data_IF_810958811005
#
_entry.id   IF_810958811005
#
_cell.length_a   1.000
_cell.length_b   1.000
_cell.length_c   1.000
_cell.angle_alpha   90.00
_cell.angle_beta   90.00
_cell.angle_gamma   90.00
#
_symmetry.space_group_name_H-M   'P 1'
#
loop_
_entity.id
_entity.type
_entity.pdbx_description
1 polymer ?
#
# COMPACT_ATOMS: atom_id res chain seq x y z
N UNK A 1 -37.04 78.28 -79.19
CA UNK A 1 -36.08 79.13 -78.17
C UNK A 1 -35.71 78.61 -76.74
N UNK A 2 -36.65 78.61 -76.10
CA UNK A 2 -36.83 78.62 -74.62
C UNK A 2 -36.78 77.26 -74.38
N UNK A 3 -37.49 75.99 -74.80
CA UNK A 3 -37.02 74.92 -74.53
C UNK A 3 -35.67 74.34 -75.10
N UNK A 4 -35.21 74.84 -76.26
CA UNK A 4 -33.78 74.44 -76.45
C UNK A 4 -32.64 74.50 -75.57
N UNK A 5 -33.11 75.88 -74.87
CA UNK A 5 -32.25 76.94 -73.58
C UNK A 5 -32.09 75.93 -72.64
N UNK A 6 -33.65 75.48 -72.26
CA UNK A 6 -33.96 74.37 -70.78
C UNK A 6 -33.21 73.07 -71.00
N UNK A 7 -32.70 72.39 -72.53
CA UNK A 7 -32.17 71.53 -72.95
C UNK A 7 -31.03 71.21 -72.27
N UNK A 8 -30.55 72.33 -73.01
CA UNK A 8 -28.75 72.67 -72.77
C UNK A 8 -28.28 72.76 -70.96
N UNK A 9 -29.00 73.52 -70.43
CA UNK A 9 -28.84 74.02 -69.07
C UNK A 9 -29.03 72.76 -68.46
N UNK A 10 -29.91 71.46 -68.93
CA UNK A 10 -30.13 70.56 -68.00
C UNK A 10 -29.35 69.70 -68.28
N UNK A 11 -28.82 69.11 -69.20
CA UNK A 11 -27.28 68.82 -70.32
C UNK A 11 -26.26 69.09 -69.09
N UNK A 12 -26.07 70.41 -69.16
CA UNK A 12 -25.14 71.06 -68.42
C UNK A 12 -24.94 70.43 -67.09
N UNK A 13 -26.27 70.87 -66.63
CA UNK A 13 -26.26 70.40 -65.16
C UNK A 13 -25.80 69.32 -65.18
N UNK A 14 -26.50 67.69 -65.69
CA UNK A 14 -26.15 66.50 -65.47
C UNK A 14 -24.91 66.48 -66.03
N UNK A 15 -24.00 67.24 -67.00
CA UNK A 15 -22.62 66.48 -66.88
C UNK A 15 -21.75 67.49 -65.41
N UNK A 16 -21.73 67.99 -65.11
CA UNK A 16 -21.33 68.77 -63.59
C UNK A 16 -21.82 67.96 -62.55
N UNK A 17 -23.04 67.57 -62.34
CA UNK A 17 -23.09 66.57 -61.31
C UNK A 17 -22.68 64.86 -61.59
N UNK A 18 -22.34 64.79 -62.57
CA UNK A 18 -21.64 63.21 -63.20
C UNK A 18 -20.29 63.23 -63.16
N UNK A 19 -19.59 64.88 -62.95
CA UNK A 19 -17.71 65.05 -63.22
C UNK A 19 -17.89 64.96 -61.45
N UNK A 20 -18.46 65.59 -60.83
CA UNK A 20 -18.32 66.15 -59.73
C UNK A 20 -18.76 64.49 -58.62
N UNK A 21 -19.61 64.00 -58.97
CA UNK A 21 -19.89 62.79 -58.66
C UNK A 21 -18.86 61.26 -58.86
N UNK A 22 -18.19 61.34 -59.92
CA UNK A 22 -16.94 60.79 -60.50
C UNK A 22 -15.50 60.98 -59.99
N UNK A 23 -15.43 62.37 -59.83
CA UNK A 23 -14.17 63.19 -58.78
C UNK A 23 -14.19 62.72 -57.51
N UNK A 24 -15.68 62.36 -56.59
CA UNK A 24 -15.89 61.89 -55.13
C UNK A 24 -15.79 60.59 -55.43
N UNK A 25 -16.62 59.31 -56.09
CA UNK A 25 -16.00 57.69 -56.08
C UNK A 25 -14.59 57.91 -56.16
N UNK A 26 -14.20 58.05 -57.32
CA UNK A 26 -12.47 57.67 -57.45
C UNK A 26 -11.68 58.33 -56.20
N UNK A 27 -11.93 59.67 -55.53
CA UNK A 27 -11.59 59.79 -54.49
C UNK A 27 -11.36 59.22 -52.90
N UNK A 28 -13.12 58.36 -52.64
CA UNK A 28 -13.08 57.59 -51.67
C UNK A 28 -12.70 56.19 -51.93
N UNK A 29 -13.05 55.89 -53.62
CA UNK A 29 -12.30 54.46 -53.86
C UNK A 29 -10.83 54.10 -53.51
N UNK A 30 -10.12 55.98 -54.04
CA UNK A 30 -8.79 55.43 -53.07
C UNK A 30 -8.22 55.27 -51.84
N UNK A 31 -9.31 56.27 -51.05
CA UNK A 31 -9.12 56.08 -49.69
C UNK A 31 -10.00 54.20 -49.10
N UNK A 32 -10.38 53.65 -50.10
CA UNK A 32 -10.68 52.26 -49.57
C UNK A 32 -12.19 52.28 -49.24
N UNK A 33 -12.81 53.53 -48.68
CA UNK A 33 -14.08 53.89 -48.45
C UNK A 33 -14.79 53.80 -49.83
N UNK A 34 -14.98 51.91 -49.62
CA UNK A 34 -15.79 51.40 -50.47
C UNK A 34 -17.37 51.25 -51.00
N UNK A 35 -17.81 51.71 -49.46
CA UNK A 35 -19.59 51.94 -49.15
C UNK A 35 -19.69 53.20 -49.90
N UNK A 36 -19.08 54.14 -49.71
CA UNK A 36 -18.87 55.64 -50.08
C UNK A 36 -18.65 56.25 -51.37
N UNK A 37 -17.76 55.17 -51.81
CA UNK A 37 -17.26 55.36 -53.47
C UNK A 37 -18.73 54.58 -54.17
N UNK A 38 -19.15 53.48 -53.73
CA UNK A 38 -20.18 52.75 -54.84
C UNK A 38 -21.28 54.30 -54.43
N UNK A 39 -21.79 54.86 -53.48
CA UNK A 39 -22.54 56.32 -53.10
C UNK A 39 -22.46 56.97 -54.26
N UNK A 40 -20.97 57.54 -54.26
CA UNK A 40 -20.75 58.36 -55.08
C UNK A 40 -20.95 58.07 -56.92
N UNK A 41 -20.46 56.63 -57.08
CA UNK A 41 -20.76 55.93 -58.75
C UNK A 41 -22.00 55.98 -58.99
N UNK A 42 -22.80 55.80 -57.73
CA UNK A 42 -24.13 55.15 -58.23
C UNK A 42 -25.05 56.93 -58.51
N UNK A 43 -24.01 57.74 -57.37
CA UNK A 43 -24.78 59.13 -58.24
C UNK A 43 -24.28 59.93 -59.71
N UNK A 44 -23.12 59.39 -59.92
CA UNK A 44 -22.72 59.72 -61.60
C UNK A 44 -23.34 58.85 -62.39
N UNK A 45 -24.24 57.71 -62.15
CA UNK A 45 -24.68 56.58 -63.11
C UNK A 45 -26.05 57.53 -63.43
N UNK A 46 -27.12 57.85 -61.97
CA UNK A 46 -27.80 58.39 -61.99
C UNK A 46 -27.95 59.91 -62.39
N UNK A 47 -26.88 60.61 -62.67
CA UNK A 47 -26.60 62.15 -63.43
C UNK A 47 -26.37 61.91 -65.23
N UNK A 48 -25.98 60.79 -65.56
CA UNK A 48 -25.86 60.25 -66.52
C UNK A 48 -25.63 58.94 -66.91
N UNK A 49 -26.74 58.24 -67.04
CA UNK A 49 -27.02 56.56 -67.43
C UNK A 49 -26.12 55.87 -68.88
N UNK A 50 -25.82 56.65 -69.50
CA UNK A 50 -25.02 56.40 -70.87
C UNK A 50 -23.77 55.70 -70.78
N UNK A 51 -22.81 56.48 -69.17
CA UNK A 51 -21.44 56.31 -69.48
C UNK A 51 -21.03 54.95 -68.48
N UNK A 52 -20.19 54.25 -69.48
CA UNK A 52 -19.98 53.10 -68.80
C UNK A 52 -19.17 53.09 -67.59
N UNK A 53 -18.43 54.16 -67.10
CA UNK A 53 -17.36 53.96 -66.29
C UNK A 53 -18.06 53.89 -64.81
N UNK A 54 -18.94 54.42 -64.15
CA UNK A 54 -19.67 54.49 -63.10
C UNK A 54 -19.95 53.15 -62.98
N UNK A 55 -20.65 52.34 -64.14
CA UNK A 55 -21.76 51.00 -63.32
C UNK A 55 -19.73 49.68 -64.03
N UNK A 56 -18.49 49.75 -64.65
CA UNK A 56 -17.51 49.18 -63.76
C UNK A 56 -17.10 49.29 -62.37
N UNK A 57 -16.51 50.64 -61.89
CA UNK A 57 -16.44 50.45 -60.83
C UNK A 57 -17.16 50.01 -59.96
N UNK A 58 -18.72 50.56 -59.55
CA UNK A 58 -19.73 49.99 -58.97
C UNK A 58 -19.31 48.58 -58.90
N UNK A 59 -19.30 47.45 -60.05
CA UNK A 59 -19.19 46.56 -60.37
C UNK A 59 -17.87 46.06 -59.86
N UNK A 60 -16.70 46.47 -59.83
CA UNK A 60 -15.63 46.00 -58.82
C UNK A 60 -15.30 46.66 -57.49
N UNK A 61 -16.62 47.97 -57.04
CA UNK A 61 -16.66 47.89 -55.21
C UNK A 61 -17.62 46.84 -55.14
N UNK A 62 -18.62 46.17 -55.80
CA UNK A 62 -19.48 44.99 -55.13
C UNK A 62 -18.20 43.95 -55.10
N UNK A 63 -17.59 43.16 -56.44
CA UNK A 63 -16.53 42.47 -56.23
C UNK A 63 -15.97 42.73 -54.62
N UNK A 64 -15.07 43.91 -54.27
CA UNK A 64 -14.22 43.51 -53.39
C UNK A 64 -14.60 43.79 -52.03
N UNK A 65 -16.06 44.40 -51.84
CA UNK A 65 -16.99 44.30 -50.69
C UNK A 65 -17.39 42.68 -50.55
N UNK A 66 -17.72 41.86 -51.59
CA UNK A 66 -17.92 40.60 -51.07
C UNK A 66 -16.78 39.73 -50.91
N UNK A 67 -15.50 40.11 -51.33
CA UNK A 67 -14.45 39.92 -50.95
C UNK A 67 -13.99 39.89 -49.38
N UNK A 68 -14.10 40.94 -49.40
CA UNK A 68 -13.97 41.16 -47.69
C UNK A 68 -14.45 40.80 -46.79
N UNK A 69 -16.46 40.59 -47.23
CA UNK A 69 -17.16 39.51 -46.20
C UNK A 69 -16.50 38.61 -46.25
N UNK A 70 -16.37 37.85 -47.42
CA UNK A 70 -16.35 36.66 -47.17
C UNK A 70 -14.95 35.87 -46.60
N UNK A 71 -13.66 37.01 -46.26
CA UNK A 71 -12.62 36.91 -45.81
C UNK A 71 -13.06 36.78 -44.20
N UNK A 72 -13.53 38.15 -43.82
CA UNK A 72 -14.36 38.36 -42.38
C UNK A 72 -14.96 37.16 -41.81
N UNK A 73 -15.53 36.40 -42.55
CA UNK A 73 -16.69 35.53 -42.41
C UNK A 73 -15.57 34.30 -42.25
N UNK A 74 -14.86 33.95 -43.04
CA UNK A 74 -13.83 33.28 -42.71
C UNK A 74 -13.03 33.00 -41.73
N UNK A 75 -12.36 34.58 -41.29
CA UNK A 75 -11.53 34.79 -40.20
C UNK A 75 -12.77 34.28 -38.83
N UNK A 76 -14.02 34.79 -38.93
CA UNK A 76 -14.82 34.52 -37.85
C UNK A 76 -15.50 33.08 -37.52
N UNK A 77 -14.99 32.27 -38.31
CA UNK A 77 -14.87 30.64 -38.72
C UNK A 77 -13.83 30.14 -38.40
N UNK A 78 -12.65 30.64 -38.48
CA UNK A 78 -11.45 30.18 -38.01
C UNK A 78 -11.22 30.57 -36.35
N UNK A 79 -11.81 31.84 -36.15
CA UNK A 79 -11.44 32.55 -34.75
C UNK A 79 -12.92 31.28 -33.57
N UNK A 80 -13.69 31.31 -34.09
CA UNK A 80 -14.67 30.49 -33.37
C UNK A 80 -14.24 29.39 -33.24
N UNK A 81 -13.72 28.33 -34.41
CA UNK A 81 -13.22 27.22 -34.39
C UNK A 81 -12.11 27.17 -33.51
N UNK A 82 -11.17 27.83 -33.16
CA UNK A 82 -10.01 27.96 -32.60
C UNK A 82 -10.45 28.24 -30.47
N UNK A 83 -11.79 28.56 -30.59
CA UNK A 83 -12.27 28.99 -29.48
C UNK A 83 -12.73 27.43 -29.00
N UNK A 84 -13.65 27.19 -29.81
CA UNK A 84 -14.05 25.49 -29.36
C UNK A 84 -13.27 24.72 -29.22
N UNK A 85 -11.96 24.26 -29.82
CA UNK A 85 -10.76 23.88 -30.09
C UNK A 85 -10.57 23.58 -28.18
N UNK A 86 -9.81 25.38 -28.13
CA UNK A 86 -9.62 25.64 -26.54
C UNK A 86 -10.13 25.24 -25.79
N UNK A 87 -11.74 25.50 -25.71
CA UNK A 87 -12.56 25.27 -24.49
C UNK A 87 -12.64 23.71 -24.25
N UNK A 88 -12.67 22.33 -25.39
CA UNK A 88 -12.79 21.41 -25.49
C UNK A 88 -11.78 20.76 -24.83
N UNK A 89 -10.64 21.67 -25.36
CA UNK A 89 -9.08 21.09 -24.34
C UNK A 89 -8.69 21.41 -22.45
N UNK A 90 -9.36 22.85 -22.59
CA UNK A 90 -9.66 22.89 -21.12
C UNK A 90 -10.82 21.99 -20.29
N UNK A 91 -11.82 21.87 -21.13
CA UNK A 91 -12.41 21.18 -20.37
C UNK A 91 -11.89 19.54 -20.46
N UNK A 92 -11.18 19.00 -21.40
CA UNK A 92 -10.47 17.30 -21.23
C UNK A 92 -9.53 17.43 -19.96
N UNK A 93 -8.76 18.42 -19.76
CA UNK A 93 -7.66 18.75 -18.94
C UNK A 93 -8.31 18.86 -17.32
N UNK A 94 -9.26 19.66 -17.20
CA UNK A 94 -9.85 19.88 -15.62
C UNK A 94 -10.56 18.49 -15.82
N UNK A 95 -11.54 17.41 -16.88
CA UNK A 95 -11.56 16.31 -16.14
C UNK A 95 -10.58 15.23 -15.78
N UNK A 96 -9.49 15.28 -16.35
CA UNK A 96 -8.26 14.41 -16.31
C UNK A 96 -7.68 15.11 -14.68
N UNK A 97 -7.93 15.81 -14.72
CA UNK A 97 -7.01 16.63 -13.08
C UNK A 97 -8.30 16.04 -12.26
N UNK A 98 -9.62 16.24 -12.36
CA UNK A 98 -10.34 15.58 -11.18
C UNK A 98 -10.56 14.07 -10.98
N UNK A 99 -10.11 13.07 -12.44
CA UNK A 99 -10.20 11.93 -12.14
C UNK A 99 -8.96 11.49 -11.18
N UNK A 100 -7.34 12.19 -11.52
CA UNK A 100 -6.18 12.39 -10.96
C UNK A 100 -6.61 12.54 -9.11
N UNK A 101 -7.42 13.78 -8.82
CA UNK A 101 -7.99 13.87 -7.57
C UNK A 101 -8.42 12.74 -7.06
N UNK A 102 -9.74 12.39 -7.42
CA UNK A 102 -10.10 11.40 -7.09
C UNK A 102 -9.29 10.14 -6.77
N UNK A 103 -8.78 9.74 -8.05
CA UNK A 103 -7.56 8.56 -7.59
C UNK A 103 -6.77 8.72 -6.39
N UNK A 104 -6.37 9.61 -6.35
CA UNK A 104 -5.21 9.88 -4.95
C UNK A 104 -6.66 9.98 -3.69
N UNK A 105 -7.65 10.75 -3.94
CA UNK A 105 -8.53 10.45 -2.66
C UNK A 105 -8.89 8.57 -2.24
N UNK A 106 -9.07 8.27 -3.50
CA UNK A 106 -9.46 6.83 -3.27
C UNK A 106 -8.53 5.91 -2.67
N UNK A 107 -7.21 6.44 -3.14
CA UNK A 107 -6.14 5.82 -2.34
C UNK A 107 -6.00 6.07 -1.53
N UNK A 108 -5.80 7.21 -0.51
CA UNK A 108 -5.46 7.59 0.25
C UNK A 108 -6.66 6.92 1.47
N UNK A 109 -7.47 6.92 1.05
CA UNK A 109 -8.79 5.99 1.60
C UNK A 109 -8.77 4.48 1.70
N UNK A 110 -8.13 3.86 1.03
CA UNK A 110 -7.61 2.35 0.82
C UNK A 110 -6.66 2.26 1.95
N UNK A 111 -5.54 3.23 1.92
CA UNK A 111 -4.72 3.18 2.69
C UNK A 111 -4.80 3.02 4.20
N UNK A 112 -5.96 4.18 4.42
CA UNK A 112 -6.27 4.73 5.90
C UNK A 112 -7.63 3.67 6.32
N UNK A 113 -7.68 2.45 5.47
CA UNK A 113 -8.75 1.12 5.71
C UNK A 113 -7.71 0.15 5.86
N UNK A 114 -7.06 0.19 5.01
CA UNK A 114 -5.65 -0.90 5.36
C UNK A 114 -5.33 -0.58 6.86
N UNK A 115 -4.59 0.09 7.36
CA UNK A 115 -4.00 0.80 8.48
C UNK A 115 -4.52 0.68 9.71
N UNK A 116 -6.23 1.20 9.31
CA UNK A 116 -7.39 0.43 10.69
C UNK A 116 -7.38 -1.15 10.65
N UNK A 117 -7.43 -1.77 9.74
CA UNK A 117 -7.71 -3.18 9.66
C UNK A 117 -6.14 -3.68 10.46
N UNK A 118 -5.03 -3.26 10.21
CA UNK A 118 -3.99 -4.10 10.85
C UNK A 118 -3.49 -3.99 12.31
N UNK A 119 -4.49 -2.30 12.52
CA UNK A 119 -4.53 -2.38 14.18
C UNK A 119 -5.70 -2.85 14.86
N UNK A 120 -6.31 -3.12 14.21
CA UNK A 120 -7.65 -3.81 14.87
C UNK A 120 -7.51 -5.50 14.72
N UNK A 121 -6.58 -5.67 14.15
CA UNK A 121 -6.07 -7.26 13.81
C UNK A 121 -5.08 -7.26 15.24
N UNK A 122 -4.07 -6.46 15.26
CA UNK A 122 -3.15 -5.91 16.23
C UNK A 122 -3.80 -6.55 17.49
N UNK A 123 -4.88 -5.39 17.56
CA UNK A 123 -5.92 -5.47 18.91
C UNK A 123 -6.63 -6.86 19.08
N UNK A 124 -6.48 -7.29 18.53
CA UNK A 124 -7.69 -8.51 18.46
C UNK A 124 -6.92 -9.67 18.74
N UNK A 125 -5.64 -9.78 18.09
CA UNK A 125 -4.42 -10.59 18.81
C UNK A 125 -4.12 -10.73 19.67
N UNK A 126 -3.52 -9.45 20.28
CA UNK A 126 -3.20 -9.28 21.60
C UNK A 126 -4.47 -9.43 22.84
N UNK A 127 -5.60 -9.47 22.08
CA UNK A 127 -7.00 -9.61 23.35
C UNK A 127 -6.68 -11.15 23.29
N UNK A 128 -6.89 -11.89 22.06
CA UNK A 128 -6.71 -13.38 22.35
C UNK A 128 -5.82 -13.67 23.00
N UNK A 129 -4.34 -13.39 22.42
CA UNK A 129 -3.33 -13.70 23.38
C UNK A 129 -3.85 -13.60 25.00
N UNK A 130 -3.81 -12.67 25.41
CA UNK A 130 -3.91 -12.64 26.68
C UNK A 130 -5.09 -13.16 27.51
N UNK A 131 -6.45 -13.34 26.78
CA UNK A 131 -7.52 -14.39 27.05
C UNK A 131 -6.87 -15.83 27.25
N UNK A 132 -6.57 -16.67 26.29
CA UNK A 132 -5.57 -17.57 26.41
C UNK A 132 -4.56 -17.74 27.59
N UNK A 133 -4.37 -16.55 27.85
CA UNK A 133 -2.80 -16.27 28.72
C UNK A 133 -3.61 -17.13 29.90
N UNK A 134 -5.02 -15.94 30.52
CA UNK A 134 -5.70 -16.24 31.55
C UNK A 134 -6.34 -17.33 32.32
N UNK A 135 -7.25 -18.21 30.70
CA UNK A 135 -7.22 -19.47 30.82
C UNK A 135 -6.21 -20.30 30.92
N UNK A 136 -5.30 -20.47 30.36
CA UNK A 136 -3.74 -21.52 30.53
C UNK A 136 -3.69 -21.04 31.89
N UNK A 137 -3.56 -20.00 32.60
CA UNK A 137 -3.17 -19.76 34.31
C UNK A 137 -4.20 -20.10 34.85
N UNK A 138 -5.22 -19.81 34.70
CA UNK A 138 -6.75 -20.79 35.49
C UNK A 138 -6.53 -21.82 35.89
N UNK A 139 -6.64 -22.63 34.64
CA UNK A 139 -6.69 -24.18 34.52
C UNK A 139 -5.16 -24.84 35.06
N UNK A 140 -4.12 -24.30 34.81
CA UNK A 140 -3.06 -24.43 35.62
C UNK A 140 -3.00 -24.03 37.09
N UNK A 141 -4.00 -23.04 37.91
CA UNK A 141 -4.43 -23.18 38.99
C UNK A 141 -5.07 -24.10 39.77
N UNK A 142 -6.34 -24.34 38.51
CA UNK A 142 -7.34 -25.42 39.48
C UNK A 142 -6.49 -26.52 39.39
N UNK A 143 -5.64 -26.88 38.36
CA UNK A 143 -4.82 -28.26 38.57
C UNK A 143 -3.73 -28.53 39.85
N UNK A 144 -3.59 -27.02 39.96
CA UNK A 144 -2.21 -27.04 41.50
C UNK A 144 -3.52 -27.24 42.98
N UNK A 145 -4.45 -26.78 43.29
CA UNK A 145 -5.37 -26.79 43.69
C UNK A 145 -5.86 -28.05 44.24
N UNK A 146 -6.12 -28.82 42.99
CA UNK A 146 -6.84 -30.33 43.52
C UNK A 146 -5.62 -31.15 43.84
N UNK A 147 -4.10 -31.23 42.99
CA UNK A 147 -3.07 -31.79 43.14
C UNK A 147 -2.83 -31.52 45.40
N UNK A 148 -2.96 -29.99 45.58
CA UNK A 148 -2.88 -29.51 46.72
C UNK A 148 -3.81 -30.22 47.79
N UNK A 149 -4.81 -30.37 47.80
CA UNK A 149 -6.26 -30.51 48.07
C UNK A 149 -6.08 -32.09 48.23
N UNK A 150 -5.45 -33.01 47.33
CA UNK A 150 -4.93 -34.40 47.40
C UNK A 150 -3.60 -34.37 48.16
N UNK A 151 -2.86 -33.57 48.54
CA UNK A 151 -1.97 -33.44 49.69
C UNK A 151 -0.69 -34.07 48.64
N UNK A 152 -0.77 -34.16 47.30
CA UNK A 152 0.30 -34.43 46.36
C UNK A 152 0.85 -32.99 46.14
N UNK A 153 1.65 -32.95 47.33
CA UNK A 153 2.08 -31.38 47.84
C UNK A 153 3.30 -31.08 46.84
N UNK A 154 4.04 -31.96 46.41
CA UNK A 154 5.40 -32.25 45.23
C UNK A 154 5.00 -31.34 43.71
N UNK A 155 3.68 -32.67 43.54
CA UNK A 155 2.87 -32.07 42.09
C UNK A 155 2.14 -30.74 41.97
N UNK A 156 1.44 -30.32 43.39
CA UNK A 156 1.13 -29.13 43.54
C UNK A 156 1.49 -27.96 43.43
N UNK A 157 2.96 -28.11 44.12
CA UNK A 157 4.17 -27.01 43.91
C UNK A 157 4.74 -26.92 42.70
N UNK A 158 4.75 -28.14 41.84
CA UNK A 158 4.96 -27.73 40.43
C UNK A 158 4.35 -27.08 39.57
N UNK A 159 3.21 -27.37 39.51
CA UNK A 159 1.96 -26.19 39.02
C UNK A 159 1.59 -24.80 39.30
N UNK A 160 2.31 -24.70 40.77
CA UNK A 160 1.86 -23.41 40.82
C UNK A 160 3.24 -22.45 40.20
N UNK A 161 4.65 -23.40 40.28
CA UNK A 161 5.77 -22.81 39.67
C UNK A 161 5.45 -22.88 38.34
N UNK A 162 4.45 -23.32 37.38
CA UNK A 162 4.57 -23.45 36.52
C UNK A 162 3.18 -22.13 36.14
N UNK A 163 2.44 -21.88 37.21
CA UNK A 163 2.02 -20.62 37.33
C UNK A 163 2.64 -19.51 37.22
N UNK A 164 3.74 -19.28 37.67
CA UNK A 164 4.49 -18.28 37.80
C UNK A 164 5.44 -18.24 36.49
N UNK A 165 5.21 -19.63 35.76
CA UNK A 165 6.12 -19.07 34.19
C UNK A 165 4.71 -18.54 33.41
N UNK A 166 3.70 -18.58 33.42
CA UNK A 166 2.69 -17.99 32.79
C UNK A 166 2.71 -16.31 33.05
N UNK A 167 2.33 -16.53 34.23
CA UNK A 167 2.03 -15.24 34.78
C UNK A 167 3.07 -14.57 36.63
N UNK A 168 4.23 -14.40 35.91
CA UNK A 168 5.61 -13.96 37.40
C UNK A 168 4.84 -12.99 38.11
N UNK A 169 4.98 -13.20 39.23
CA UNK A 169 4.60 -12.36 40.50
C UNK A 169 3.52 -12.40 41.18
N UNK A 170 2.53 -13.21 40.38
CA UNK A 170 1.21 -13.50 41.19
C UNK A 170 1.16 -14.39 42.44
N UNK A 171 0.61 -13.49 43.78
CA UNK A 171 0.65 -13.91 45.14
C UNK A 171 0.09 -14.81 45.24
N UNK A 172 -0.53 -15.32 44.78
CA UNK A 172 -1.56 -16.48 44.94
C UNK A 172 -0.85 -18.01 44.35
N UNK A 173 -0.69 -18.07 43.99
CA UNK A 173 0.83 -19.51 43.61
C UNK A 173 1.97 -19.08 44.44
N UNK A 174 2.16 -17.49 44.53
CA UNK A 174 3.14 -17.76 45.54
C UNK A 174 3.34 -18.21 47.19
N UNK A 175 1.99 -17.74 47.67
CA UNK A 175 1.62 -17.83 49.02
C UNK A 175 1.49 -19.56 49.50
N UNK A 176 1.22 -20.05 47.96
CA UNK A 176 0.63 -21.79 48.26
C UNK A 176 1.99 -22.51 47.70
N UNK A 177 2.74 -22.26 47.38
CA UNK A 177 4.16 -22.46 47.71
C UNK A 177 4.61 -22.42 48.57
N UNK A 178 4.57 -21.13 49.62
CA UNK A 178 5.21 -21.14 50.74
C UNK A 178 4.63 -21.97 51.80
N UNK A 179 3.44 -22.20 51.65
CA UNK A 179 2.55 -23.21 52.62
C UNK A 179 3.09 -24.93 52.54
N UNK A 180 2.53 -25.47 51.27
CA UNK A 180 3.75 -25.99 50.93
C UNK A 180 4.67 -26.60 51.52
N UNK A 181 5.72 -25.60 51.44
CA UNK A 181 6.93 -25.56 51.70
C UNK A 181 7.26 -25.91 53.49
N UNK A 182 6.45 -25.19 54.09
CA UNK A 182 6.39 -25.55 55.61
C UNK A 182 5.93 -26.67 55.73
N UNK A 183 4.52 -27.46 55.37
CA UNK A 183 4.22 -28.22 55.31
C UNK A 183 5.16 -29.75 54.97
N UNK A 184 5.92 -29.54 53.65
CA UNK A 184 6.76 -30.79 53.64
C UNK A 184 7.95 -30.16 54.70
N UNK A 185 8.31 -29.38 55.19
CA UNK A 185 9.34 -29.35 56.26
C UNK A 185 8.69 -29.56 57.98
N UNK A 186 7.18 -29.59 57.87
CA UNK A 186 7.01 -29.95 59.27
C UNK A 186 6.57 -31.57 59.42
N UNK A 187 6.70 -31.84 58.19
CA UNK A 187 5.96 -33.40 58.67
C UNK A 187 7.50 -34.21 59.07
N UNK A 188 7.18 -35.21 60.40
CA UNK A 188 7.78 -36.13 60.89
C UNK A 188 8.29 -37.32 59.94
N UNK A 189 9.23 -36.91 59.08
CA UNK A 189 9.49 -37.91 57.79
C UNK A 189 10.93 -38.51 58.61
N UNK A 190 10.85 -40.14 58.21
CA UNK A 190 12.21 -40.95 58.17
C UNK A 190 13.06 -40.45 58.01
N UNK A 191 14.46 -40.62 57.99
CA UNK A 191 15.85 -40.52 57.33
C UNK A 191 15.75 -40.68 55.54
N UNK A 192 15.39 -41.86 55.49
CA UNK A 192 15.28 -42.02 53.90
C UNK A 192 13.65 -41.23 53.39
N UNK A 193 13.06 -40.83 53.98
CA UNK A 193 12.25 -39.80 53.18
C UNK A 193 12.76 -38.61 53.34
N UNK A 194 13.25 -37.72 54.41
CA UNK A 194 14.23 -36.83 54.33
C UNK A 194 14.88 -36.71 53.29
N UNK A 195 15.87 -37.71 53.38
CA UNK A 195 16.55 -37.93 51.79
C UNK A 195 16.01 -37.61 50.81
N UNK A 196 14.77 -38.41 50.28
CA UNK A 196 14.44 -38.32 49.26
C UNK A 196 13.67 -37.19 48.56
N UNK A 197 13.38 -36.37 49.91
CA UNK A 197 12.44 -34.84 49.76
C UNK A 197 13.57 -34.03 49.11
N UNK A 198 15.24 -34.03 50.11
CA UNK A 198 16.01 -33.46 49.13
C UNK A 198 16.40 -33.43 48.19
N UNK A 199 16.44 -34.44 47.57
CA UNK A 199 17.24 -34.72 46.08
C UNK A 199 15.69 -34.39 45.35
N UNK A 200 14.14 -34.10 45.72
CA UNK A 200 13.82 -33.60 44.83
C UNK A 200 13.64 -32.20 44.61
N UNK A 201 13.88 -31.45 45.69
CA UNK A 201 13.82 -30.24 46.32
C UNK A 201 15.15 -29.38 45.76
N UNK A 202 16.71 -29.98 45.67
CA UNK A 202 17.46 -29.82 44.49
C UNK A 202 17.22 -30.09 43.10
N UNK A 203 16.56 -31.43 42.88
CA UNK A 203 16.22 -31.70 41.26
C UNK A 203 15.40 -30.34 40.87
N UNK A 204 14.03 -30.36 41.65
CA UNK A 204 13.27 -29.06 40.93
C UNK A 204 13.68 -27.55 41.00
N UNK A 205 14.70 -27.26 41.83
CA UNK A 205 15.84 -25.79 41.91
C UNK A 205 16.74 -25.91 40.96
N UNK A 206 17.28 -26.78 40.50
CA UNK A 206 18.40 -27.02 39.61
C UNK A 206 17.44 -26.95 37.79
N UNK A 207 16.26 -27.51 38.12
CA UNK A 207 15.40 -27.69 36.75
C UNK A 207 14.61 -26.46 36.40
N UNK A 208 14.27 -25.46 37.86
CA UNK A 208 14.08 -23.99 37.27
C UNK A 208 15.24 -23.05 37.32
N UNK A 209 16.62 -23.55 37.94
CA UNK A 209 17.38 -23.05 37.01
C UNK A 209 18.13 -22.73 35.47
N UNK A 210 17.57 -24.22 34.81
CA UNK A 210 17.40 -24.03 33.48
C UNK A 210 18.98 -25.35 33.32
N UNK A 211 19.15 -26.22 34.59
CA UNK A 211 20.40 -26.90 34.71
C UNK A 211 19.68 -28.34 34.42
N UNK A 212 19.16 -28.72 33.27
CA UNK A 212 18.73 -29.81 32.66
C UNK A 212 19.44 -30.96 33.21
N UNK A 213 20.54 -31.07 33.02
CA UNK A 213 21.63 -32.20 33.40
C UNK A 213 21.42 -32.80 34.86
N UNK A 214 21.49 -30.99 35.89
CA UNK A 214 22.18 -31.61 37.43
C UNK A 214 20.62 -32.33 37.92
N UNK A 215 19.43 -31.08 37.37
CA UNK A 215 18.41 -31.72 37.72
C UNK A 215 17.77 -33.15 37.38
N UNK A 216 18.29 -33.61 36.19
CA UNK A 216 17.97 -35.04 36.28
C UNK A 216 18.78 -35.75 36.83
N UNK A 217 19.82 -35.52 37.35
CA UNK A 217 20.65 -36.14 38.49
C UNK A 217 20.06 -36.41 39.67
N UNK A 218 19.80 -34.98 39.96
CA UNK A 218 19.06 -35.17 41.15
C UNK A 218 17.75 -35.74 41.43
N UNK A 219 16.94 -36.09 40.00
CA UNK A 219 15.40 -36.77 40.08
C UNK A 219 15.86 -38.67 40.15
N UNK A 220 16.84 -39.17 39.85
CA UNK A 220 17.67 -40.23 39.63
C UNK A 220 18.07 -40.71 40.57
N UNK A 221 18.53 -39.65 41.58
CA UNK A 221 19.25 -40.00 43.14
C UNK A 221 17.86 -40.35 43.97
N UNK A 222 16.28 -39.27 43.65
CA UNK A 222 15.36 -39.58 44.38
C UNK A 222 14.99 -40.80 44.23
N UNK A 223 14.91 -41.13 42.70
CA UNK A 223 13.94 -42.72 42.21
C UNK A 223 14.90 -44.02 42.72
N UNK A 224 16.10 -43.76 43.16
CA UNK A 224 16.79 -44.97 43.80
C UNK A 224 16.74 -45.18 45.45
N UNK A 225 16.05 -43.93 45.89
CA UNK A 225 15.40 -44.01 47.41
C UNK A 225 13.77 -44.89 47.07
N UNK A 226 13.03 -43.94 46.35
CA UNK A 226 11.91 -44.37 46.11
C UNK A 226 11.55 -44.87 44.63
N UNK A 227 12.01 -45.60 43.79
CA UNK A 227 11.50 -46.40 42.40
C UNK A 227 10.60 -46.02 41.31
N UNK A 228 9.24 -45.84 42.09
CA UNK A 228 8.00 -45.95 41.72
C UNK A 228 7.79 -44.22 41.95
N UNK A 229 8.36 -43.39 42.55
CA UNK A 229 7.80 -42.25 42.50
C UNK A 229 7.13 -41.23 40.89
N UNK A 230 6.00 -41.19 40.83
CA UNK A 230 5.42 -40.80 39.75
C UNK A 230 6.14 -39.20 39.39
N UNK A 231 6.00 -38.59 40.19
CA UNK A 231 6.63 -36.82 40.43
C UNK A 231 8.25 -37.00 39.61
N UNK A 232 8.78 -37.78 40.19
CA UNK A 232 10.07 -37.36 39.82
C UNK A 232 10.48 -38.29 38.46
N UNK A 233 9.58 -39.51 38.05
CA UNK A 233 9.49 -40.02 36.51
C UNK A 233 8.87 -39.06 35.49
N UNK A 234 7.96 -38.31 35.97
CA UNK A 234 7.83 -36.80 35.04
C UNK A 234 8.43 -35.90 34.75
N UNK A 235 9.04 -35.39 35.78
CA UNK A 235 9.93 -34.21 35.81
C UNK A 235 11.33 -35.45 35.11
N UNK A 236 11.57 -36.37 34.99
CA UNK A 236 12.41 -36.54 33.68
C UNK A 236 12.43 -36.73 32.52
N UNK A 237 11.12 -37.03 32.56
CA UNK A 237 10.47 -36.90 31.04
C UNK A 237 10.47 -35.09 30.42
N UNK A 238 10.12 -34.43 31.33
CA UNK A 238 9.89 -32.92 30.92
C UNK A 238 10.99 -32.47 31.04
N UNK A 239 12.00 -32.68 31.73
CA UNK A 239 13.58 -32.32 31.17
C UNK A 239 13.66 -33.29 29.81
N UNK A 240 13.87 -33.94 29.25
CA UNK A 240 13.77 -35.65 28.03
C UNK A 240 13.35 -34.16 27.00
N UNK A 241 11.99 -33.82 26.95
CA UNK A 241 11.33 -33.16 26.21
C UNK A 241 11.70 -31.71 25.76
N UNK A 242 11.72 -31.04 26.83
CA UNK A 242 13.00 -29.24 27.11
C UNK A 242 13.87 -29.44 25.71
N UNK A 243 14.62 -30.32 26.61
CA UNK A 243 15.77 -30.96 25.85
C UNK A 243 15.94 -31.03 24.48
N UNK A 244 14.90 -31.86 23.74
CA UNK A 244 14.38 -32.55 22.41
C UNK A 244 14.00 -30.98 21.58
N UNK A 245 13.16 -30.19 22.19
CA UNK A 245 12.45 -28.93 22.20
C UNK A 245 13.85 -28.38 21.37
N UNK A 246 14.27 -27.76 22.52
CA UNK A 246 15.90 -27.06 22.33
C UNK A 246 16.75 -27.00 21.28
N UNK A 247 17.09 -28.72 20.92
CA UNK A 247 17.22 -29.05 20.20
C UNK A 247 16.98 -28.53 18.75
N UNK A 248 15.51 -28.99 18.52
CA UNK A 248 15.21 -29.18 17.65
C UNK A 248 14.87 -27.80 16.78
N UNK A 249 14.52 -26.40 17.81
CA UNK A 249 14.27 -25.29 17.70
C UNK A 249 16.08 -24.85 16.97
N UNK A 250 17.29 -25.16 17.67
CA UNK A 250 18.12 -24.59 17.13
C UNK A 250 18.24 -25.35 15.92
N UNK A 251 17.85 -26.62 15.59
CA UNK A 251 18.11 -27.06 14.06
C UNK A 251 17.00 -26.40 13.33
N UNK A 252 15.71 -25.81 13.48
CA UNK A 252 14.77 -24.93 12.52
C UNK A 252 15.30 -23.63 12.59
N UNK A 253 16.59 -22.99 13.31
CA UNK A 253 16.94 -21.48 13.01
C UNK A 253 18.39 -21.74 12.13
N UNK A 254 18.99 -22.68 12.44
CA UNK A 254 20.11 -22.84 11.36
C UNK A 254 19.38 -23.21 10.16
N UNK A 255 18.67 -24.01 9.87
CA UNK A 255 18.04 -24.08 8.60
C UNK A 255 17.42 -22.96 7.87
N UNK A 256 16.84 -22.37 9.29
CA UNK A 256 16.13 -20.25 8.49
C UNK A 256 17.26 -19.81 7.56
N UNK A 257 17.66 -20.01 8.72
CA UNK A 257 19.89 -19.17 8.35
C UNK A 257 20.31 -19.59 7.12
N UNK A 258 20.78 -21.19 6.67
CA UNK A 258 20.84 -21.56 5.65
C UNK A 258 19.95 -21.16 4.32
N UNK A 259 18.95 -21.09 4.43
CA UNK A 259 17.96 -20.99 3.10
C UNK A 259 18.03 -19.13 3.30
N UNK A 260 18.57 -18.51 4.15
CA UNK A 260 18.40 -16.87 4.11
C UNK A 260 20.24 -16.77 3.36
N UNK A 261 20.89 -17.12 3.71
CA UNK A 261 22.40 -17.65 3.03
C UNK A 261 22.27 -18.15 1.44
N UNK A 262 21.60 -18.89 1.44
CA UNK A 262 21.70 -19.51 -0.26
C UNK A 262 20.60 -18.47 -1.18
N UNK A 263 19.71 -17.82 -0.43
CA UNK A 263 18.93 -16.86 -0.74
C UNK A 263 19.63 -15.32 -1.42
N UNK A 264 20.08 -15.08 -0.52
CA UNK A 264 21.23 -14.04 -0.93
C UNK A 264 22.39 -13.79 -1.76
N UNK A 265 23.24 -15.48 -1.62
CA UNK A 265 23.96 -15.80 -2.69
C UNK A 265 23.55 -15.73 -3.94
N UNK A 266 22.30 -16.35 -4.08
CA UNK A 266 21.54 -16.60 -5.53
C UNK A 266 21.32 -15.03 -5.69
N UNK A 267 20.90 -14.13 -5.49
CA UNK A 267 20.47 -12.99 -5.68
C UNK A 267 21.51 -11.98 -6.30
N UNK A 268 22.80 -12.14 -5.57
CA UNK A 268 24.18 -12.12 -5.90
C UNK A 268 24.93 -12.99 -7.47
N UNK A 269 24.08 -13.70 -7.86
CA UNK A 269 24.47 -14.87 -8.89
C UNK A 269 25.90 -15.45 -8.53
N UNK A 270 26.11 -15.68 -7.27
CA UNK A 270 26.64 -16.65 -6.57
C UNK A 270 26.54 -18.12 -6.82
N UNK A 271 26.58 -18.57 -7.51
CA UNK A 271 25.66 -19.89 -7.68
C UNK A 271 25.99 -21.19 -7.38
N UNK A 272 27.66 -21.46 -6.99
CA UNK A 272 28.08 -22.41 -6.31
C UNK A 272 28.33 -21.86 -4.63
N UNK A 273 27.72 -20.83 -3.81
CA UNK A 273 27.90 -20.04 -2.78
C UNK A 273 26.22 -20.44 -2.74
N UNK A 274 25.31 -20.62 -3.28
CA UNK A 274 23.56 -21.03 -2.93
C UNK A 274 23.52 -22.13 -2.74
N UNK A 275 23.84 -23.24 -3.92
CA UNK A 275 24.19 -24.05 -4.02
C UNK A 275 24.86 -25.21 -2.46
N UNK A 276 25.94 -24.68 -1.56
CA UNK A 276 26.42 -24.76 -0.52
C UNK A 276 25.24 -24.90 0.45
N UNK A 277 24.58 -23.62 0.50
CA UNK A 277 23.57 -23.15 1.59
C UNK A 277 22.58 -24.16 1.46
N UNK A 278 21.55 -23.94 0.30
CA UNK A 278 20.65 -25.25 0.10
C UNK A 278 21.04 -26.62 0.40
N UNK A 279 21.95 -26.96 0.42
CA UNK A 279 22.37 -28.26 0.53
C UNK A 279 22.69 -28.80 2.02
N UNK A 280 23.14 -27.71 2.66
CA UNK A 280 23.40 -27.48 3.98
C UNK A 280 22.11 -27.64 5.09
N UNK A 281 20.95 -26.79 4.45
CA UNK A 281 19.60 -26.89 4.71
C UNK A 281 18.78 -27.91 4.52
N UNK A 282 19.04 -28.98 3.27
CA UNK A 282 18.19 -30.31 3.21
C UNK A 282 19.17 -31.41 3.63
N UNK A 283 20.38 -31.44 4.33
CA UNK A 283 20.69 -31.70 5.59
C UNK A 283 20.60 -31.84 6.84
N UNK A 284 20.00 -30.29 7.30
CA UNK A 284 19.13 -30.18 8.37
C UNK A 284 17.44 -30.73 8.10
N UNK A 285 16.97 -30.72 6.92
CA UNK A 285 15.37 -31.06 6.77
C UNK A 285 15.71 -31.66 5.68
N UNK A 286 15.51 -33.02 5.22
CA UNK A 286 15.57 -33.49 4.00
C UNK A 286 14.46 -33.68 3.18
N UNK A 287 13.05 -33.40 3.99
CA UNK A 287 12.02 -33.64 3.55
C UNK A 287 11.32 -32.17 3.73
N UNK A 288 11.93 -31.01 3.25
CA UNK A 288 11.60 -29.31 3.33
C UNK A 288 11.39 -29.18 2.07
N UNK A 289 10.22 -28.93 1.49
CA UNK A 289 9.81 -28.86 -0.27
C UNK A 289 10.51 -27.27 -0.53
N UNK A 290 10.38 -26.30 0.49
CA UNK A 290 10.89 -25.44 0.41
C UNK A 290 12.57 -25.04 -0.23
N UNK A 291 13.24 -26.31 0.38
CA UNK A 291 14.61 -26.70 0.21
C UNK A 291 14.66 -26.93 -1.45
N UNK A 292 13.96 -27.99 -1.69
CA UNK A 292 13.69 -28.81 -3.14
C UNK A 292 13.27 -27.88 -3.94
N UNK A 293 12.34 -26.69 -4.12
CA UNK A 293 11.91 -25.86 -4.74
C UNK A 293 13.49 -24.54 -4.92
N UNK A 294 13.75 -24.07 -3.80
CA UNK A 294 15.05 -23.47 -4.55
C UNK A 294 16.05 -24.20 -4.77
N UNK A 295 16.44 -25.35 -4.68
CA UNK A 295 17.59 -25.90 -5.74
C UNK A 295 17.22 -25.88 -6.94
N UNK A 296 15.70 -26.45 -7.48
CA UNK A 296 15.50 -26.37 -8.56
C UNK A 296 15.65 -25.01 -9.57
N UNK A 297 15.33 -24.07 -8.59
CA UNK A 297 15.35 -22.69 -8.75
C UNK A 297 16.87 -22.56 -8.92
N UNK A 298 17.71 -22.26 -8.56
CA UNK A 298 18.81 -22.52 -8.60
C UNK A 298 19.49 -23.27 -10.17
N UNK A 299 19.07 -24.16 -9.98
CA UNK A 299 19.32 -25.01 -11.55
C UNK A 299 18.84 -24.60 -12.84
N UNK A 300 17.76 -23.65 -12.48
CA UNK A 300 17.13 -22.95 -13.67
C UNK A 300 17.97 -21.48 -13.84
N UNK A 301 18.51 -20.95 -12.81
CA UNK A 301 19.31 -20.01 -13.15
C UNK A 301 20.34 -20.03 -13.71
N UNK A 302 21.24 -21.38 -13.33
CA UNK A 302 22.89 -21.93 -14.28
C UNK A 302 22.33 -22.47 -15.63
N UNK A 303 21.29 -23.15 -16.07
CA UNK A 303 21.11 -23.61 -17.48
C UNK A 303 20.48 -22.50 -18.52
N UNK A 304 20.35 -20.68 -17.78
CA UNK A 304 19.68 -20.21 -19.16
C UNK A 304 20.92 -19.28 -19.42
N UNK A 305 22.16 -19.71 -19.77
CA UNK A 305 22.94 -19.42 -20.32
C UNK A 305 23.31 -19.98 -21.67
#
# INVERSE_FOLDING_TARGET
IAESETLLANLAAAQKAYEEAIADGDREFRRQQYSAAREAFLRAQQAKSGEGYPGEMIARIDALLAEQARAAEEQARVEAEKQRIAEEQARAEAERLARLEAERQAAEAEKARLAAQKEAESAARTKIMSDETEALYAGIIATADQAFTEKEYNVSRAWYYKALEVKPGEAYPTGRITEINMILGSQQMSQREREFQGYIDKGDEAFRAGEMAVARGWYNRSLSIRPDDEYARAQIADIQMKIAEKLQGHTETSFLDYLREGDKALSGKNYNVARVWYHRARQLKPDDTRVAEKLQNLEKAMGGE
#
